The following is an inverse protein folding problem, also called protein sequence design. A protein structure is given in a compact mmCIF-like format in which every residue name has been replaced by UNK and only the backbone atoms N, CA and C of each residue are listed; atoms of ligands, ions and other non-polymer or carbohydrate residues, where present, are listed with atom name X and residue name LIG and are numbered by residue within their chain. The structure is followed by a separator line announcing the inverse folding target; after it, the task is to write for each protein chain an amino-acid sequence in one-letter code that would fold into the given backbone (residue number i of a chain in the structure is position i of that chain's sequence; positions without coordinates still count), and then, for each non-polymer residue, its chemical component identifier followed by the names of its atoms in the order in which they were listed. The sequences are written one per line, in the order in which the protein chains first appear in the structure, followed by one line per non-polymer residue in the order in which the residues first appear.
data_IF_779278303949
#
_entry.id   IF_779278303949
#
_cell.length_a   1.000
_cell.length_b   1.000
_cell.length_c   1.000
_cell.angle_alpha   90.00
_cell.angle_beta   90.00
_cell.angle_gamma   90.00
#
_symmetry.space_group_name_H-M   'P 1'
#
loop_
_entity.id
_entity.type
_entity.pdbx_description
1 polymer ?
#
# COMPACT_ATOMS: atom_id res chain seq x y z
N UNK A 1 -73.45 -37.24 50.90
CA UNK A 1 -73.34 -35.87 50.93
C UNK A 1 -72.52 -35.95 49.69
N UNK A 2 -73.83 -34.85 49.48
CA UNK A 2 -72.89 -33.80 48.46
C UNK A 2 -71.80 -32.75 49.35
N UNK A 3 -70.69 -32.59 48.49
CA UNK A 3 -70.23 -31.30 48.53
C UNK A 3 -68.80 -30.97 47.41
N UNK A 4 -70.08 -30.10 46.33
CA UNK A 4 -69.51 -29.16 45.11
C UNK A 4 -68.43 -28.35 45.70
N UNK A 5 -67.37 -27.95 45.64
CA UNK A 5 -66.39 -26.82 46.43
C UNK A 5 -65.56 -26.53 45.03
N UNK A 6 -65.98 -25.32 44.69
CA UNK A 6 -65.30 -23.84 43.68
C UNK A 6 -64.23 -24.70 43.24
N UNK A 7 -64.28 -23.96 41.90
CA UNK A 7 -63.14 -23.85 40.78
C UNK A 7 -62.38 -21.93 41.73
N UNK A 8 -61.07 -22.93 41.55
CA UNK A 8 -60.06 -21.77 41.70
C UNK A 8 -59.23 -21.50 40.25
N UNK A 9 -59.74 -20.87 39.85
CA UNK A 9 -58.91 -20.20 38.12
C UNK A 9 -58.63 -18.54 38.73
N UNK A 10 -56.91 -18.44 38.98
CA UNK A 10 -56.52 -17.68 38.84
C UNK A 10 -54.85 -17.57 38.52
N UNK A 11 -54.32 -16.64 38.09
CA UNK A 11 -52.59 -16.25 38.31
C UNK A 11 -51.48 -16.87 37.38
N UNK A 12 -51.59 -17.78 37.32
CA UNK A 12 -50.50 -18.63 37.26
C UNK A 12 -49.63 -18.61 36.11
N UNK A 13 -50.54 -17.52 34.47
CA UNK A 13 -50.22 -17.51 33.37
C UNK A 13 -49.38 -16.14 33.36
N UNK A 14 -49.95 -15.28 33.57
CA UNK A 14 -48.73 -13.94 33.78
C UNK A 14 -47.37 -13.88 34.14
N UNK A 15 -47.24 -14.61 35.58
CA UNK A 15 -46.11 -14.68 35.92
C UNK A 15 -45.25 -15.71 35.60
N UNK A 16 -45.49 -16.51 34.63
CA UNK A 16 -44.52 -17.56 33.71
C UNK A 16 -44.32 -16.74 32.65
N UNK A 17 -45.53 -15.86 31.86
CA UNK A 17 -44.64 -15.26 30.99
C UNK A 17 -44.02 -13.78 30.91
N UNK A 18 -44.07 -13.13 32.34
CA UNK A 18 -42.79 -11.97 32.59
C UNK A 18 -41.49 -12.82 33.02
N UNK A 19 -41.69 -14.26 33.62
CA UNK A 19 -40.11 -14.82 33.61
C UNK A 19 -39.98 -15.66 32.47
N UNK A 20 -41.04 -15.62 31.66
CA UNK A 20 -40.03 -16.12 30.20
C UNK A 20 -39.19 -14.69 29.28
N UNK A 21 -39.82 -13.84 29.69
CA UNK A 21 -39.55 -12.26 29.35
C UNK A 21 -37.94 -11.94 29.35
N UNK A 22 -37.96 -12.17 31.12
CA UNK A 22 -37.09 -11.78 31.88
C UNK A 22 -35.76 -12.52 30.99
N UNK A 23 -35.53 -13.72 31.12
CA UNK A 23 -34.99 -14.98 30.72
C UNK A 23 -34.31 -14.63 29.47
N UNK A 24 -35.49 -14.31 27.82
CA UNK A 24 -35.08 -13.77 27.00
C UNK A 24 -34.56 -12.68 27.14
N UNK A 25 -34.31 -11.93 27.92
CA UNK A 25 -33.52 -10.58 28.06
C UNK A 25 -32.51 -10.30 28.10
N UNK A 26 -31.95 -11.44 29.31
CA UNK A 26 -30.69 -11.97 29.76
C UNK A 26 -29.68 -13.10 28.39
N UNK A 27 -30.55 -13.63 27.73
CA UNK A 27 -30.00 -14.29 26.97
C UNK A 27 -29.53 -13.41 25.77
N UNK A 28 -30.36 -11.91 25.33
CA UNK A 28 -29.85 -11.07 24.67
C UNK A 28 -28.52 -10.39 24.73
N UNK A 29 -28.47 -9.99 25.84
CA UNK A 29 -27.16 -9.09 26.81
C UNK A 29 -26.23 -10.26 26.41
N UNK A 30 -26.70 -11.35 26.07
CA UNK A 30 -25.27 -12.41 26.23
C UNK A 30 -24.57 -12.63 24.83
N UNK A 31 -25.63 -12.38 23.88
CA UNK A 31 -24.86 -12.03 22.52
C UNK A 31 -24.30 -10.61 21.92
N UNK A 32 -23.68 -9.71 22.45
CA UNK A 32 -22.85 -8.49 22.31
C UNK A 32 -21.78 -9.00 21.76
N UNK A 33 -21.92 -9.31 20.47
CA UNK A 33 -20.53 -9.02 19.72
C UNK A 33 -19.45 -8.22 20.20
N UNK A 34 -18.36 -8.17 19.94
CA UNK A 34 -17.79 -6.55 19.23
C UNK A 34 -17.49 -6.04 18.87
N UNK A 35 -18.67 -5.12 18.69
CA UNK A 35 -18.29 -3.42 17.38
C UNK A 35 -17.92 -2.65 18.55
N UNK A 36 -17.15 -1.51 18.38
CA UNK A 36 -16.07 -1.35 17.02
C UNK A 36 -15.20 -0.28 17.17
N UNK A 37 -14.67 0.11 16.47
CA UNK A 37 -13.72 1.12 16.33
C UNK A 37 -14.66 2.48 16.84
N UNK A 38 -14.01 3.11 17.75
CA UNK A 38 -14.64 4.57 18.18
C UNK A 38 -14.58 4.80 19.47
N UNK A 39 -13.88 4.37 20.56
CA UNK A 39 -13.21 5.50 21.27
C UNK A 39 -11.92 6.37 21.64
N UNK A 40 -11.81 7.13 20.57
CA UNK A 40 -11.15 7.82 20.19
C UNK A 40 -10.63 9.07 20.86
N UNK A 41 -11.22 9.40 22.39
CA UNK A 41 -11.30 10.29 23.49
C UNK A 41 -10.54 10.20 25.13
N UNK A 42 -9.96 9.54 24.39
CA UNK A 42 -8.76 8.95 25.62
C UNK A 42 -7.43 9.03 25.30
N UNK A 43 -6.87 9.13 24.16
CA UNK A 43 -5.70 9.68 23.65
C UNK A 43 -5.11 10.54 24.47
N UNK A 44 -4.55 10.13 25.30
CA UNK A 44 -3.46 10.68 26.17
C UNK A 44 -2.66 9.83 26.78
N UNK A 45 -2.74 8.62 25.99
CA UNK A 45 -1.77 7.64 25.53
C UNK A 45 -0.44 8.81 25.06
N UNK A 46 0.94 9.17 25.25
CA UNK A 46 1.72 9.70 24.44
C UNK A 46 2.37 8.61 23.73
N UNK A 47 2.14 9.11 22.52
CA UNK A 47 2.64 7.83 22.11
C UNK A 47 4.25 8.16 21.79
N UNK A 48 4.88 7.18 22.84
CA UNK A 48 6.19 7.47 22.83
C UNK A 48 7.07 7.05 21.06
N UNK A 49 7.22 7.89 20.54
CA UNK A 49 7.69 8.66 19.55
C UNK A 49 9.31 8.39 19.83
N UNK A 50 9.79 7.35 21.08
CA UNK A 50 11.46 7.57 21.18
C UNK A 50 11.44 6.39 20.13
N UNK A 51 10.93 6.07 19.14
CA UNK A 51 11.72 4.63 18.07
C UNK A 51 10.64 5.09 17.12
N UNK A 52 11.21 6.90 16.43
CA UNK A 52 11.21 7.28 15.23
C UNK A 52 12.57 6.29 14.97
N UNK A 53 12.61 5.59 14.61
CA UNK A 53 13.88 4.88 13.52
C UNK A 53 14.14 5.69 12.42
N UNK A 54 15.24 6.40 12.96
CA UNK A 54 16.02 7.27 12.59
C UNK A 54 16.09 7.64 10.97
N UNK A 55 15.72 8.49 10.44
CA UNK A 55 16.00 8.86 9.04
C UNK A 55 17.49 8.82 8.50
N UNK A 56 16.73 7.35 7.68
CA UNK A 56 17.94 6.67 7.21
C UNK A 56 18.53 7.72 5.76
N UNK A 57 19.80 8.22 6.20
CA UNK A 57 20.53 9.41 5.43
C UNK A 57 20.51 8.84 4.22
N UNK A 58 19.59 9.64 3.45
CA UNK A 58 19.75 9.14 1.67
C UNK A 58 21.83 9.07 1.42
N UNK A 59 22.29 8.02 1.73
CA UNK A 59 23.89 7.90 1.06
C UNK A 59 23.86 8.62 -0.34
N UNK A 60 24.74 9.63 -0.61
CA UNK A 60 25.00 10.20 -1.61
C UNK A 60 24.90 9.26 -2.47
N UNK A 61 24.54 9.11 -3.82
CA UNK A 61 24.68 7.90 -5.07
C UNK A 61 26.30 7.91 -4.99
N UNK A 62 26.36 6.51 -5.13
CA UNK A 62 27.93 6.11 -5.07
C UNK A 62 27.93 5.54 -6.61
N UNK A 63 29.01 5.55 -6.95
CA UNK A 63 29.40 5.43 -8.38
C UNK A 63 28.83 4.38 -9.04
N UNK A 64 28.79 3.34 -8.06
CA UNK A 64 27.95 2.41 -8.66
C UNK A 64 26.20 2.56 -9.24
N UNK A 65 25.88 2.98 -8.24
CA UNK A 65 24.35 3.79 -8.46
C UNK A 65 24.64 5.03 -9.66
N UNK A 66 25.50 5.34 -9.82
CA UNK A 66 25.43 6.66 -11.17
C UNK A 66 26.20 5.55 -12.57
N UNK A 67 26.28 4.28 -12.72
CA UNK A 67 26.36 3.86 -13.31
C UNK A 67 25.56 2.59 -13.57
N UNK A 68 24.83 2.06 -12.42
CA UNK A 68 23.18 1.73 -13.14
C UNK A 68 21.93 2.56 -14.02
N UNK A 69 21.94 4.29 -13.38
CA UNK A 69 21.36 4.72 -13.75
C UNK A 69 21.90 5.59 -15.30
N UNK A 70 23.19 5.28 -15.08
CA UNK A 70 23.63 5.88 -16.83
C UNK A 70 23.17 4.10 -17.70
N UNK A 71 23.00 3.29 -17.59
CA UNK A 71 22.64 2.27 -18.00
C UNK A 71 21.19 1.92 -18.09
N UNK A 72 19.90 2.50 -16.99
CA UNK A 72 19.08 2.29 -17.83
C UNK A 72 18.51 3.86 -18.24
N UNK A 73 19.39 5.02 -18.34
CA UNK A 73 18.92 5.75 -19.24
C UNK A 73 19.35 5.31 -20.31
N UNK A 74 20.39 5.09 -21.19
CA UNK A 74 20.54 4.56 -22.44
C UNK A 74 19.50 3.27 -22.60
N UNK A 75 19.08 2.47 -22.26
CA UNK A 75 18.04 1.28 -22.24
C UNK A 75 16.70 2.09 -22.79
N UNK A 76 16.17 3.04 -21.56
CA UNK A 76 15.06 3.61 -21.96
C UNK A 76 15.11 4.67 -23.42
N UNK A 77 16.41 5.24 -23.24
CA UNK A 77 16.64 6.05 -24.76
C UNK A 77 16.74 5.68 -26.21
N UNK A 78 17.04 4.52 -26.15
CA UNK A 78 17.16 3.23 -27.08
C UNK A 78 16.02 2.55 -27.38
N UNK A 79 14.94 2.67 -26.38
CA UNK A 79 14.27 1.60 -27.25
C UNK A 79 13.12 2.56 -27.84
N UNK A 80 12.58 1.39 -28.49
CA UNK A 80 11.30 1.92 -29.44
C UNK A 80 10.13 1.60 -28.84
N UNK A 81 9.62 2.83 -28.03
CA UNK A 81 8.25 2.58 -27.40
C UNK A 81 7.01 2.16 -28.17
N UNK A 82 7.14 2.89 -29.69
CA UNK A 82 5.54 2.18 -29.94
C UNK A 82 6.06 0.94 -30.52
N UNK A 83 6.77 0.34 -30.68
CA UNK A 83 7.32 -1.02 -30.66
C UNK A 83 6.95 -2.06 -29.21
N UNK A 84 7.57 -1.30 -28.49
CA UNK A 84 7.84 -2.20 -27.34
C UNK A 84 5.97 -2.37 -26.78
N UNK A 85 5.15 -1.86 -27.52
CA UNK A 85 3.81 -2.21 -27.33
C UNK A 85 3.14 -2.36 -25.18
N UNK A 86 3.82 -1.56 -24.67
CA UNK A 86 4.16 -1.91 -22.99
C UNK A 86 4.75 -3.10 -22.52
N UNK A 87 5.15 -3.64 -23.18
CA UNK A 87 5.95 -4.72 -22.99
C UNK A 87 7.42 -4.89 -21.90
N UNK A 88 7.11 -5.21 -20.90
CA UNK A 88 8.65 -5.58 -20.00
C UNK A 88 10.28 -5.09 -20.93
N UNK A 89 10.86 -4.06 -20.44
CA UNK A 89 12.10 -4.05 -21.12
C UNK A 89 13.25 -4.60 -20.03
N UNK A 90 14.25 -5.34 -20.44
CA UNK A 90 14.95 -6.02 -19.48
C UNK A 90 16.46 -5.05 -19.75
N UNK A 91 17.38 -4.39 -18.91
CA UNK A 91 18.46 -4.12 -18.46
C UNK A 91 19.42 -4.79 -17.83
N UNK A 92 20.69 -4.42 -17.60
CA UNK A 92 21.96 -5.46 -16.98
C UNK A 92 23.38 -4.20 -16.76
N UNK A 93 23.74 -3.97 -16.11
CA UNK A 93 24.87 -3.00 -16.01
C UNK A 93 25.49 -4.27 -15.44
N UNK A 94 26.41 -4.93 -16.56
CA UNK A 94 28.02 -6.12 -16.52
C UNK A 94 29.13 -5.08 -15.53
N UNK A 95 29.06 -3.79 -15.35
CA UNK A 95 30.23 -3.39 -14.28
C UNK A 95 30.23 -3.61 -12.71
N UNK A 96 28.70 -3.18 -12.48
CA UNK A 96 27.82 -3.31 -11.37
C UNK A 96 27.75 -4.30 -10.60
N UNK A 97 26.77 -5.38 -11.63
CA UNK A 97 26.23 -6.86 -11.51
C UNK A 97 24.67 -6.40 -11.07
N UNK A 98 24.26 -4.97 -11.44
CA UNK A 98 22.75 -4.97 -10.85
C UNK A 98 21.93 -4.84 -12.57
N UNK A 99 20.69 -5.49 -11.81
CA UNK A 99 19.93 -5.75 -13.46
C UNK A 99 18.43 -5.45 -12.75
N UNK A 100 17.23 -5.46 -14.06
CA UNK A 100 16.02 -5.18 -13.67
C UNK A 100 15.61 -5.30 -14.81
N UNK A 101 14.20 -4.69 -14.58
CA UNK A 101 13.26 -4.74 -15.80
C UNK A 101 12.51 -2.94 -15.51
N UNK A 102 12.41 -2.33 -16.75
CA UNK A 102 11.64 -1.41 -17.42
C UNK A 102 10.30 -2.03 -17.34
N UNK A 103 9.22 -1.60 -16.44
CA UNK A 103 7.79 -2.05 -16.98
C UNK A 103 6.87 -1.30 -18.09
N UNK A 104 7.11 0.29 -17.39
CA UNK A 104 6.86 1.19 -18.49
C UNK A 104 7.65 2.58 -18.98
N UNK A 105 6.94 2.76 -20.17
CA UNK A 105 7.65 4.22 -20.67
C UNK A 105 6.76 4.81 -21.12
N UNK A 106 6.95 5.75 -21.08
CA UNK A 106 5.87 7.26 -21.51
C UNK A 106 6.36 8.27 -22.23
N UNK A 107 6.34 8.38 -23.49
CA UNK A 107 7.03 9.45 -23.98
C UNK A 107 5.70 10.52 -23.77
N UNK A 108 6.31 11.52 -23.56
CA UNK A 108 5.65 13.26 -23.59
C UNK A 108 6.55 14.23 -24.10
N UNK A 109 5.29 15.04 -24.77
CA UNK A 109 5.91 15.75 -25.67
C UNK A 109 5.70 17.55 -24.87
N UNK A 110 6.25 17.55 -23.94
CA UNK A 110 5.62 18.77 -23.32
C UNK A 110 7.16 20.13 -24.07
N UNK A 111 6.08 21.11 -24.51
CA UNK A 111 6.99 22.24 -24.59
C UNK A 111 8.28 22.16 -25.86
N UNK A 112 8.02 20.79 -26.75
CA UNK A 112 9.16 20.80 -27.95
C UNK A 112 9.85 20.06 -27.28
N UNK A 113 9.87 19.24 -26.13
CA UNK A 113 10.86 18.93 -25.22
C UNK A 113 10.21 17.38 -25.31
N UNK A 114 10.83 16.11 -26.27
CA UNK A 114 10.66 15.16 -25.67
C UNK A 114 11.45 14.53 -24.57
N UNK A 115 10.07 13.70 -23.83
CA UNK A 115 10.21 13.28 -22.48
C UNK A 115 9.71 11.83 -22.17
N UNK A 116 10.54 10.91 -21.61
CA UNK A 116 10.13 9.89 -21.42
C UNK A 116 10.05 8.94 -19.63
N UNK A 117 9.47 9.44 -19.52
CA UNK A 117 8.99 8.51 -17.76
C UNK A 117 8.80 6.91 -18.14
N UNK A 118 9.69 6.50 -16.89
CA UNK A 118 9.76 5.42 -16.58
C UNK A 118 9.33 4.74 -15.29
N UNK A 119 9.29 3.82 -15.24
CA UNK A 119 9.78 2.75 -13.98
C UNK A 119 10.61 1.65 -13.67
N UNK A 120 11.39 1.68 -13.18
CA UNK A 120 12.07 0.23 -13.32
C UNK A 120 12.32 -0.84 -12.04
N UNK A 121 12.82 -2.02 -11.56
CA UNK A 121 12.86 -2.04 -11.06
C UNK A 121 14.61 -2.10 -10.70
N UNK A 122 15.40 -2.28 -9.47
CA UNK A 122 17.29 -2.25 -9.80
C UNK A 122 17.11 -3.52 -8.61
N UNK A 123 17.60 -4.37 -8.79
CA UNK A 123 18.62 -5.70 -8.09
C UNK A 123 19.85 -5.78 -8.38
N UNK A 124 20.38 -5.38 -7.14
CA UNK A 124 21.74 -5.26 -6.65
C UNK A 124 21.94 -5.77 -5.13
N UNK A 125 23.37 -6.16 -5.26
CA UNK A 125 24.15 -6.97 -4.01
C UNK A 125 23.40 -6.22 -2.86
N UNK A 126 23.01 -4.92 -2.27
CA UNK A 126 22.53 -4.58 -1.39
C UNK A 126 20.93 -4.87 -1.28
N UNK A 127 20.08 -5.27 -2.22
CA UNK A 127 18.65 -5.74 -2.33
C UNK A 127 18.01 -5.08 -3.80
N UNK A 128 16.68 -5.38 -3.50
CA UNK A 128 15.95 -4.86 -5.00
C UNK A 128 15.12 -3.68 -4.57
N UNK A 129 14.82 -3.05 -4.98
CA UNK A 129 13.89 -1.55 -5.35
C UNK A 129 13.64 -1.07 -6.16
N UNK A 130 12.31 -0.03 -6.38
CA UNK A 130 11.53 -0.05 -8.01
C UNK A 130 12.02 2.16 -7.71
N UNK A 131 12.28 1.92 -8.91
CA UNK A 131 12.84 3.71 -9.24
C UNK A 131 11.43 3.99 -9.89
N UNK A 132 11.40 5.19 -9.71
CA UNK A 132 11.12 6.40 -10.79
C UNK A 132 12.07 6.81 -11.58
N UNK A 133 11.83 7.32 -13.02
CA UNK A 133 12.36 8.12 -13.32
C UNK A 133 12.10 9.08 -14.60
N UNK A 134 12.53 10.52 -14.84
CA UNK A 134 12.07 11.01 -15.98
C UNK A 134 13.90 11.26 -17.02
N UNK A 135 13.44 11.00 -18.23
CA UNK A 135 14.47 11.59 -18.69
C UNK A 135 13.97 12.51 -20.11
N UNK A 136 14.95 13.22 -20.62
CA UNK A 136 14.58 14.09 -21.23
C UNK A 136 15.48 14.50 -22.79
N UNK A 137 15.30 14.42 -24.12
CA UNK A 137 16.18 14.70 -24.80
C UNK A 137 16.33 16.65 -24.81
N UNK A 138 17.77 16.56 -24.70
CA UNK A 138 17.93 18.17 -24.82
C UNK A 138 18.55 18.87 -26.08
N UNK A 139 18.75 19.47 -25.85
CA UNK A 139 19.17 20.19 -27.59
C UNK A 139 20.51 19.13 -28.15
N UNK A 140 20.72 19.01 -29.06
CA UNK A 140 21.86 18.21 -29.76
C UNK A 140 21.84 16.54 -29.87
N UNK A 141 20.74 16.11 -29.38
CA UNK A 141 20.24 14.99 -29.76
C UNK A 141 20.38 13.93 -28.74
N UNK A 142 20.90 14.96 -27.71
CA UNK A 142 21.42 13.90 -26.39
C UNK A 142 20.34 13.80 -25.33
N UNK A 143 19.99 12.55 -24.72
CA UNK A 143 19.65 12.39 -23.62
C UNK A 143 19.62 12.83 -22.05
N UNK A 144 18.80 13.52 -21.46
CA UNK A 144 19.85 14.09 -19.98
C UNK A 144 18.39 13.34 -18.92
N UNK A 145 19.13 12.83 -17.90
CA UNK A 145 18.46 11.97 -16.75
C UNK A 145 17.91 13.09 -15.65
N UNK A 146 16.85 13.34 -15.61
CA UNK A 146 16.18 14.54 -14.70
C UNK A 146 15.97 14.02 -13.01
N UNK A 147 15.50 13.02 -13.63
CA UNK A 147 15.24 12.45 -12.14
C UNK A 147 15.55 10.50 -12.18
N UNK A 148 15.63 9.90 -11.02
CA UNK A 148 15.92 8.77 -10.67
C UNK A 148 15.68 8.58 -8.68
N UNK A 149 14.73 8.44 -9.08
CA UNK A 149 14.52 8.13 -7.35
C UNK A 149 13.74 7.07 -7.02
N UNK A 150 13.90 6.63 -5.94
CA UNK A 150 13.17 5.64 -5.21
C UNK A 150 11.65 5.25 -5.05
N UNK A 151 10.89 4.05 -5.70
CA UNK A 151 9.42 4.25 -5.75
C UNK A 151 8.74 4.28 -4.35
N UNK A 152 8.14 5.65 -3.33
CA UNK A 152 7.94 4.91 -2.14
C UNK A 152 6.35 4.37 -2.11
#
# INVERSE_FOLDING_TARGET
MEVIAKSNRHTKGLRQRSSAFFVIGVAMLSLSGCVGSGMDFLSEAKVDRSVATGTVPQTPPSTDTLSDEMTVRNAVTSADVQRLEGQPLPWANASTGSAGVIDTIVENNESGQVCRQFRTTRHSYVGIAKFYGKTCLVGGGNWQLLSFQPES
#
